data_IF_603846747833
#
_entry.id   IF_603846747833
#
_cell.length_a   1.000
_cell.length_b   1.000
_cell.length_c   1.000
_cell.angle_alpha   90.00
_cell.angle_beta   90.00
_cell.angle_gamma   90.00
#
_symmetry.space_group_name_H-M   'P 1'
#
loop_
_entity.id
_entity.type
_entity.pdbx_description
1 polymer ?
#
# COMPACT_ATOMS: atom_id res chain seq x y z
N UNK A 1 -17.97 5.73 20.79
CA UNK A 1 -16.43 5.74 20.07
C UNK A 1 -16.13 6.20 18.72
N UNK A 2 -15.02 6.40 18.44
CA UNK A 2 -14.46 6.56 17.06
C UNK A 2 -14.33 5.56 16.79
N UNK A 3 -14.94 5.21 15.29
CA UNK A 3 -14.38 4.00 14.39
C UNK A 3 -12.71 4.14 14.25
N UNK A 4 -11.85 2.99 14.08
CA UNK A 4 -10.89 3.02 13.57
C UNK A 4 -10.81 3.12 12.17
N UNK A 5 -9.95 4.00 11.42
CA UNK A 5 -9.47 4.04 9.91
C UNK A 5 -8.44 4.17 9.35
N UNK A 6 -8.36 3.45 8.48
CA UNK A 6 -7.33 2.86 7.49
C UNK A 6 -7.17 3.49 5.73
N UNK A 7 -6.47 4.95 5.94
CA UNK A 7 -6.27 5.25 4.38
C UNK A 7 -5.27 4.43 3.22
N UNK A 8 -5.88 4.09 2.20
CA UNK A 8 -5.13 3.50 1.73
C UNK A 8 -5.61 3.75 -0.05
N UNK A 9 -4.92 3.23 -0.39
CA UNK A 9 -4.88 3.15 -2.01
C UNK A 9 -5.17 1.05 -2.66
N UNK A 10 -6.23 1.11 -2.81
CA UNK A 10 -6.64 -0.67 -3.11
C UNK A 10 -5.78 -1.52 -4.02
N UNK A 11 -4.99 -0.79 -4.32
CA UNK A 11 -3.57 -1.60 -5.65
C UNK A 11 -2.19 -1.77 -4.79
N UNK A 12 -2.13 -0.90 -3.99
CA UNK A 12 -0.81 -0.69 -3.02
C UNK A 12 -0.78 -1.51 -2.38
N UNK A 13 0.88 -2.40 -2.46
CA UNK A 13 1.00 -3.81 -1.33
C UNK A 13 1.65 -3.37 -0.14
N UNK A 14 1.56 -2.00 -0.14
CA UNK A 14 1.83 -2.14 1.59
C UNK A 14 0.26 -1.82 2.07
N UNK A 15 -0.33 -1.00 1.72
CA UNK A 15 -2.18 -1.02 2.29
C UNK A 15 -2.33 -2.45 2.37
N UNK A 16 -2.08 -3.66 1.30
CA UNK A 16 -2.57 -4.83 1.44
C UNK A 16 -2.18 -5.93 2.47
N UNK A 17 -0.65 -5.19 3.03
CA UNK A 17 -0.44 -5.69 3.84
C UNK A 17 -1.12 -5.77 5.34
N UNK A 18 -1.34 -4.53 5.89
CA UNK A 18 -2.18 -4.08 6.97
C UNK A 18 -3.59 -4.78 6.47
N UNK A 19 -4.22 -4.48 5.57
CA UNK A 19 -5.88 -4.63 5.05
C UNK A 19 -5.69 -6.26 5.71
N UNK A 20 -5.00 -7.04 4.98
CA UNK A 20 -4.93 -8.10 5.05
C UNK A 20 -4.45 -8.67 6.65
N UNK A 21 -4.04 -7.96 7.42
CA UNK A 21 -4.12 -8.23 8.49
C UNK A 21 -5.22 -8.01 9.45
N UNK A 22 -5.92 -6.81 9.01
CA UNK A 22 -7.28 -6.80 9.70
C UNK A 22 -8.55 -7.35 9.54
N UNK A 23 -8.58 -7.57 8.56
CA UNK A 23 -9.09 -8.84 7.86
C UNK A 23 -9.36 -9.83 8.12
N UNK A 24 -8.07 -10.57 8.12
CA UNK A 24 -7.66 -11.60 9.23
C UNK A 24 -8.05 -11.94 10.76
N UNK A 25 -8.00 -10.69 11.18
CA UNK A 25 -8.21 -10.65 12.76
C UNK A 25 -9.68 -10.14 13.04
N UNK A 26 -10.59 -10.12 11.77
CA UNK A 26 -11.77 -9.57 11.54
C UNK A 26 -11.85 -8.32 12.43
N UNK A 27 -11.18 -7.39 12.85
CA UNK A 27 -11.50 -6.22 12.74
C UNK A 27 -12.31 -4.96 12.54
N UNK A 28 -13.66 -4.18 12.90
CA UNK A 28 -14.24 -3.57 12.15
C UNK A 28 -13.50 -1.87 12.15
N UNK A 29 -12.63 -1.97 10.85
CA UNK A 29 -12.05 -0.74 10.58
C UNK A 29 -12.49 -0.35 8.81
N UNK A 30 -12.90 1.57 9.08
CA UNK A 30 -13.53 2.07 8.08
C UNK A 30 -12.09 2.29 6.65
N UNK A 31 -12.57 1.73 5.58
CA UNK A 31 -11.51 2.05 5.00
C UNK A 31 -11.62 2.69 3.80
N UNK A 32 -10.75 3.94 3.97
CA UNK A 32 -10.98 5.21 3.60
C UNK A 32 -9.76 5.13 2.37
N UNK A 33 -10.77 5.12 1.10
CA UNK A 33 -10.05 5.26 -0.07
C UNK A 33 -9.35 6.59 -0.41
N UNK A 34 -7.88 6.72 -0.69
CA UNK A 34 -7.42 7.55 -1.24
C UNK A 34 -7.24 7.67 -3.03
N UNK A 35 -7.50 9.18 -2.77
CA UNK A 35 -7.29 9.74 -4.30
C UNK A 35 -5.26 9.20 -4.94
N UNK A 36 -5.30 8.64 -5.72
CA UNK A 36 -3.59 8.06 -6.37
C UNK A 36 -3.38 9.72 -6.72
N UNK A 37 -3.64 10.36 -6.85
CA UNK A 37 -3.22 11.99 -7.59
C UNK A 37 -2.63 12.99 -6.50
N UNK A 38 -3.68 13.14 -5.48
CA UNK A 38 -3.17 13.64 -4.37
C UNK A 38 -3.42 12.78 -3.02
N UNK A 39 -2.29 11.89 -2.59
CA UNK A 39 -2.12 11.20 -1.77
C UNK A 39 -1.72 11.83 -0.70
N UNK A 40 -0.37 12.60 -0.27
CA UNK A 40 -0.14 13.92 0.29
C UNK A 40 -0.58 14.74 0.98
N UNK A 41 -2.34 15.41 -0.14
CA UNK A 41 -3.28 15.96 0.44
C UNK A 41 -4.14 15.43 1.35
N UNK A 42 -4.59 14.39 0.68
CA UNK A 42 -5.63 13.17 1.26
C UNK A 42 -5.26 12.46 3.05
N UNK A 43 -3.53 12.66 3.21
CA UNK A 43 -3.40 11.98 4.28
C UNK A 43 -2.35 13.36 5.15
N UNK A 44 -2.27 14.55 5.15
CA UNK A 44 -1.54 15.50 5.34
C UNK A 44 -2.27 15.67 6.91
N UNK A 45 -2.65 15.35 7.15
CA UNK A 45 -3.09 14.93 8.66
C UNK A 45 -2.23 13.65 9.74
N UNK A 46 -1.17 13.15 8.65
CA UNK A 46 -0.23 12.34 9.12
C UNK A 46 0.98 13.09 9.20
N UNK A 47 0.95 14.34 9.06
CA UNK A 47 2.31 15.46 9.26
C UNK A 47 2.85 15.52 8.02
N UNK A 48 4.60 15.37 7.94
CA UNK A 48 5.43 15.44 6.54
C UNK A 48 4.83 13.97 6.04
N UNK A 49 4.45 12.56 6.46
CA UNK A 49 4.76 11.45 6.29
C UNK A 49 4.04 11.07 4.30
N UNK A 50 2.96 11.61 4.25
CA UNK A 50 2.75 11.95 2.74
C UNK A 50 2.64 10.52 1.83
N UNK A 51 2.49 9.16 2.58
CA UNK A 51 2.45 8.19 1.87
C UNK A 51 1.26 7.34 2.71
N UNK A 52 0.60 6.17 1.83
CA UNK A 52 -0.08 5.40 2.37
C UNK A 52 0.26 4.10 2.60
N UNK A 53 0.05 3.04 3.25
CA UNK A 53 -1.25 3.54 4.28
C UNK A 53 -0.87 4.40 5.47
N UNK A 54 -1.96 4.87 5.92
CA UNK A 54 -2.01 5.53 7.57
C UNK A 54 -3.02 4.99 7.96
N UNK A 55 -2.90 4.58 9.08
CA UNK A 55 -3.76 4.16 10.05
C UNK A 55 -4.34 4.88 11.28
N UNK A 56 -5.69 5.27 11.84
CA UNK A 56 -6.00 5.70 12.57
C UNK A 56 -6.88 5.76 13.67
N UNK A 57 -6.59 4.88 14.58
CA UNK A 57 -6.87 4.49 15.94
C UNK A 57 -8.19 4.53 16.71
N UNK A 58 -9.38 4.41 17.57
CA UNK A 58 -9.98 4.69 18.09
C UNK A 58 -10.32 6.17 18.95
N UNK A 59 -9.03 6.03 19.01
CA UNK A 59 -8.21 7.52 20.24
C UNK A 59 -8.41 8.69 19.58
N UNK A 60 -7.91 8.26 17.65
CA UNK A 60 -8.00 9.53 16.71
C UNK A 60 -6.11 9.64 17.01
N UNK A 61 -5.80 8.79 17.37
CA UNK A 61 -3.56 8.87 17.31
C UNK A 61 -3.77 7.95 16.10
N UNK A 62 -2.75 8.67 15.45
CA UNK A 62 -1.99 8.17 14.01
C UNK A 62 -0.95 7.36 13.68
N UNK A 63 -0.88 6.26 13.29
CA UNK A 63 0.13 5.49 12.65
C UNK A 63 0.12 5.36 11.66
N UNK A 64 1.51 5.46 10.76
CA UNK A 64 2.03 5.35 9.82
C UNK A 64 2.97 4.48 9.36
N UNK A 65 3.32 4.03 8.10
CA UNK A 65 3.80 2.72 7.65
C UNK A 65 3.36 1.40 7.78
N UNK A 66 3.57 0.57 7.17
CA UNK A 66 3.01 -0.68 6.48
C UNK A 66 3.26 -1.87 7.69
N UNK A 67 4.79 -1.87 8.19
CA UNK A 67 4.77 -2.62 9.70
C UNK A 67 5.02 -2.16 10.86
N UNK A 68 5.40 -0.95 10.82
CA UNK A 68 4.90 -0.35 12.21
C UNK A 68 3.53 -0.52 12.55
N UNK A 69 2.71 -0.26 11.74
CA UNK A 69 0.98 -0.43 12.05
C UNK A 69 0.50 -1.62 12.33
N UNK A 70 1.09 -3.16 11.52
CA UNK A 70 0.67 -4.27 11.28
C UNK A 70 1.15 -4.57 13.21
N UNK A 71 2.83 -3.92 13.17
CA UNK A 71 2.95 -4.64 14.73
C UNK A 71 1.77 -3.73 15.62
N UNK A 72 1.53 -2.91 15.97
CA UNK A 72 1.15 -1.80 16.46
C UNK A 72 -0.51 -2.29 16.55
N UNK A 73 -1.26 -2.83 15.32
CA UNK A 73 -2.88 -3.82 15.18
C UNK A 73 -2.15 -5.04 16.21
N UNK A 74 -1.38 -6.10 15.77
CA UNK A 74 -1.04 -7.34 16.76
C UNK A 74 -0.91 -7.13 17.91
N UNK A 75 -0.10 -6.16 18.47
CA UNK A 75 -0.48 -5.68 20.12
C UNK A 75 -1.55 -5.28 20.50
N UNK A 76 -2.30 -4.36 20.10
CA UNK A 76 -3.30 -3.60 20.49
C UNK A 76 -4.59 -4.86 20.51
N UNK A 77 -4.71 -5.41 19.69
CA UNK A 77 -6.24 -6.01 18.75
C UNK A 77 -5.67 -7.34 18.93
N UNK A 78 -4.84 -7.84 19.18
CA UNK A 78 -4.43 -9.27 19.40
C UNK A 78 -3.66 -9.94 20.00
N UNK A 79 -3.58 -8.88 21.55
CA UNK A 79 -2.69 -9.48 21.96
C UNK A 79 -1.13 -10.05 22.15
N UNK A 80 -0.93 -9.26 20.79
CA UNK A 80 0.51 -9.95 20.85
C UNK A 80 0.76 -11.00 20.02
N UNK A 81 -0.35 -11.85 19.48
CA UNK A 81 -0.05 -13.47 19.73
C UNK A 81 0.05 -13.89 18.33
N UNK A 82 0.45 -13.23 17.10
CA UNK A 82 1.04 -13.01 16.04
C UNK A 82 2.24 -13.53 16.20
N UNK A 83 2.95 -12.25 16.35
CA UNK A 83 4.59 -12.21 17.02
C UNK A 83 5.02 -12.87 18.20
N UNK A 84 3.93 -13.49 19.32
CA UNK A 84 4.62 -14.42 20.38
C UNK A 84 4.63 -15.55 19.78
N UNK A 85 4.15 -16.47 18.81
CA UNK A 85 4.00 -17.59 18.17
C UNK A 85 5.24 -18.24 16.80
N UNK A 86 5.74 -16.99 17.54
CA UNK A 86 6.77 -17.47 16.11
C UNK A 86 8.69 -16.90 16.80
N UNK A 87 9.53 -17.75 16.00
CA UNK A 87 10.74 -16.63 16.11
C UNK A 87 10.78 -15.68 15.49
N UNK A 88 11.27 -14.56 16.11
CA UNK A 88 10.94 -12.92 16.01
C UNK A 88 12.03 -12.99 15.07
N UNK A 89 13.37 -13.29 14.98
CA UNK A 89 14.37 -12.81 13.83
C UNK A 89 14.09 -13.50 13.09
N UNK A 90 13.49 -14.78 12.83
CA UNK A 90 12.89 -14.80 11.46
C UNK A 90 11.62 -14.02 11.12
N UNK A 91 10.72 -13.64 11.59
CA UNK A 91 9.66 -12.78 11.42
C UNK A 91 10.12 -11.52 10.69
N UNK A 92 10.93 -10.74 11.18
CA UNK A 92 11.43 -9.94 10.92
C UNK A 92 12.16 -9.83 9.61
N UNK A 93 12.97 -11.05 9.32
CA UNK A 93 13.57 -11.07 8.03
C UNK A 93 12.51 -11.17 6.79
N UNK A 94 11.33 -11.76 7.19
CA UNK A 94 10.03 -11.88 6.32
C UNK A 94 9.62 -10.94 6.07
N UNK A 95 9.43 -9.99 6.64
CA UNK A 95 8.70 -8.84 7.00
C UNK A 95 9.67 -7.67 6.04
N UNK A 96 11.04 -7.54 6.44
CA UNK A 96 12.01 -6.87 5.46
C UNK A 96 12.05 -7.30 4.19
N UNK A 97 12.17 -8.89 3.83
CA UNK A 97 12.00 -8.79 2.81
C UNK A 97 10.50 -8.70 1.71
N UNK A 98 9.82 -8.84 2.63
CA UNK A 98 8.57 -8.24 1.50
C UNK A 98 8.89 -6.93 1.04
N UNK A 99 8.73 -6.12 2.16
CA UNK A 99 8.74 -4.49 1.56
C UNK A 99 10.36 -4.42 0.78
N UNK A 100 11.34 -5.18 1.32
CA UNK A 100 12.22 -4.38 0.29
C UNK A 100 12.59 -5.25 -0.97
N UNK A 101 11.92 -6.56 -1.07
CA UNK A 101 12.27 -7.55 -2.40
C UNK A 101 11.27 -7.74 -2.83
N UNK A 102 9.81 -8.26 -2.34
CA UNK A 102 8.30 -8.41 -2.91
C UNK A 102 7.88 -7.38 -3.53
N UNK A 103 7.83 -6.16 -3.00
CA UNK A 103 7.15 -4.89 -3.22
C UNK A 103 7.88 -4.35 -4.32
N UNK A 104 9.68 -4.62 -4.76
CA UNK A 104 10.02 -4.07 -5.93
C UNK A 104 9.32 -5.22 -7.30
N UNK A 105 9.69 -6.22 -6.45
CA UNK A 105 9.58 -6.97 -8.40
C UNK A 105 8.06 -6.77 -8.81
N UNK A 106 6.84 -6.55 -8.15
CA UNK A 106 5.76 -6.26 -8.63
C UNK A 106 6.01 -5.23 -9.76
N UNK A 107 6.92 -4.26 -10.11
CA UNK A 107 6.97 -3.19 -10.99
C UNK A 107 7.11 -3.74 -12.69
N UNK A 108 8.75 -4.56 -12.30
CA UNK A 108 8.66 -5.44 -13.84
C UNK A 108 7.85 -6.44 -13.53
N UNK A 109 7.01 -6.82 -13.01
CA UNK A 109 5.76 -8.25 -13.44
C UNK A 109 4.84 -7.52 -13.90
N UNK A 110 4.18 -6.61 -13.78
CA UNK A 110 3.29 -5.81 -13.96
C UNK A 110 3.13 -4.55 -15.16
N UNK A 111 4.33 -4.28 -15.08
CA UNK A 111 4.90 -3.31 -16.25
C UNK A 111 5.74 -3.61 -17.17
N UNK A 112 6.53 -4.82 -17.29
CA UNK A 112 7.16 -5.86 -17.96
C UNK A 112 7.38 -5.13 -19.45
N UNK A 113 6.39 -5.74 -20.04
CA UNK A 113 5.96 -5.26 -21.18
C UNK A 113 4.77 -3.79 -21.99
N UNK A 114 4.60 -3.49 -22.60
CA UNK A 114 3.54 -2.20 -23.40
C UNK A 114 2.47 -2.82 -22.63
N UNK A 115 1.92 -3.70 -23.24
CA UNK A 115 0.68 -4.47 -23.40
C UNK A 115 0.40 -4.46 -21.77
N UNK A 116 1.19 -5.48 -20.87
CA UNK A 116 1.04 -5.47 -19.83
C UNK A 116 0.59 -3.95 -18.67
N UNK A 117 1.23 -3.31 -18.80
CA UNK A 117 1.86 -1.51 -18.44
C UNK A 117 0.33 -1.06 -18.94
N UNK A 118 -0.02 -0.91 -19.90
CA UNK A 118 -1.61 -0.50 -20.32
C UNK A 118 -2.82 -1.15 -19.73
N UNK A 119 -2.94 -2.67 -19.52
CA UNK A 119 -3.75 -3.48 -18.39
C UNK A 119 -3.47 -2.87 -17.57
N UNK A 120 -2.52 -2.93 -16.36
CA UNK A 120 -2.21 -2.51 -15.36
C UNK A 120 -2.63 -1.06 -15.10
N UNK A 121 -2.51 -0.19 -15.60
CA UNK A 121 -2.59 1.18 -15.17
C UNK A 121 -4.61 1.72 -15.74
N UNK A 122 -4.94 0.84 -16.58
CA UNK A 122 -6.63 0.73 -16.56
C UNK A 122 -7.18 -0.40 -16.07
N UNK A 123 -6.55 -0.99 -15.56
CA UNK A 123 -7.03 -1.74 -14.14
C UNK A 123 -6.84 -0.33 -12.51
N UNK A 124 -6.04 -0.09 -12.51
CA UNK A 124 -5.75 0.86 -11.02
C UNK A 124 -7.00 1.80 -11.38
N UNK A 125 -6.76 2.50 -12.67
CA UNK A 125 -7.72 3.18 -12.90
C UNK A 125 -9.05 2.71 -12.56
N UNK A 126 -9.43 1.80 -12.24
CA UNK A 126 -10.86 1.02 -12.15
C UNK A 126 -11.09 0.99 -10.77
N UNK A 127 -9.73 0.61 -9.70
CA UNK A 127 -9.93 0.31 -8.73
C UNK A 127 -9.73 1.35 -7.77
N UNK A 128 -9.19 2.01 -8.11
CA UNK A 128 -8.79 3.30 -6.96
C UNK A 128 -9.74 4.69 -7.03
N UNK A 129 -10.05 5.64 -6.18
CA UNK A 129 -10.57 6.30 -6.28
C UNK A 129 -10.13 7.96 -7.33
N UNK A 130 -10.30 7.99 -8.23
CA UNK A 130 -9.91 9.22 -8.66
C UNK A 130 -11.86 9.75 -9.63
N UNK A 131 -11.04 11.19 -10.13
CA UNK A 131 -12.32 12.10 -10.08
C UNK A 131 -12.54 11.44 -11.88
N UNK A 132 -13.57 11.98 -12.86
CA UNK A 132 -14.31 11.37 -13.94
C UNK A 132 -12.85 11.82 -14.70
N UNK A 133 -12.46 12.84 -15.19
CA UNK A 133 -11.35 13.47 -16.15
C UNK A 133 -9.92 12.78 -15.42
N UNK A 134 -9.37 12.85 -14.07
CA UNK A 134 -8.33 12.36 -13.64
C UNK A 134 -7.97 10.79 -14.10
N UNK A 135 -9.09 9.96 -13.68
CA UNK A 135 -9.09 9.04 -14.35
C UNK A 135 -8.75 8.44 -15.54
N UNK A 136 -8.93 9.13 -16.49
CA UNK A 136 -9.16 8.95 -18.09
C UNK A 136 -7.82 9.60 -18.25
N UNK A 137 -7.04 10.44 -17.96
CA UNK A 137 -5.67 10.88 -17.41
C UNK A 137 -5.23 9.78 -17.26
N UNK A 138 -5.10 9.41 -16.08
CA UNK A 138 -4.17 8.04 -15.40
C UNK A 138 -4.18 6.87 -16.70
N UNK A 139 -5.37 6.02 -16.77
CA UNK A 139 -5.38 5.35 -17.40
C UNK A 139 -4.12 5.38 -19.18
N UNK A 140 -4.55 7.19 -19.36
CA UNK A 140 -3.67 6.87 -20.71
C UNK A 140 -2.13 7.30 -20.68
N UNK A 141 -1.59 8.44 -19.56
CA UNK A 141 -0.69 8.82 -19.42
C UNK A 141 0.47 7.94 -18.59
N UNK A 142 -0.41 7.04 -17.72
CA UNK A 142 -0.31 6.01 -16.41
C UNK A 142 0.84 5.74 -17.21
N UNK A 143 0.71 4.91 -18.67
CA UNK A 143 1.32 3.51 -18.94
C UNK A 143 2.95 3.89 -19.23
N UNK A 144 3.02 4.57 -20.22
CA UNK A 144 3.97 5.18 -20.82
C UNK A 144 5.02 5.78 -19.91
N UNK A 145 4.62 6.49 -19.71
CA UNK A 145 6.01 6.74 -18.12
C UNK A 145 6.06 5.35 -16.98
N UNK A 146 5.04 4.55 -16.79
CA UNK A 146 5.26 3.44 -15.95
C UNK A 146 6.56 2.35 -16.37
N UNK A 147 5.83 1.83 -17.95
CA UNK A 147 6.23 1.11 -18.90
C UNK A 147 8.06 1.75 -19.08
N UNK A 148 8.03 2.58 -19.74
CA UNK A 148 9.06 3.61 -20.76
C UNK A 148 10.29 4.16 -19.73
N UNK A 149 9.71 4.81 -18.02
CA UNK A 149 10.95 5.51 -17.55
C UNK A 149 11.19 4.65 -16.60
N UNK A 150 10.03 3.90 -15.47
CA UNK A 150 10.19 3.31 -14.13
C UNK A 150 10.59 2.27 -14.12
N UNK A 151 9.78 0.98 -14.63
CA UNK A 151 10.04 -0.37 -14.95
C UNK A 151 11.34 -0.40 -15.95
N UNK A 152 11.60 -0.02 -17.22
CA UNK A 152 13.17 -0.19 -17.65
C UNK A 152 14.40 0.55 -16.95
N UNK A 153 14.30 1.66 -15.98
CA UNK A 153 14.98 1.83 -15.21
C UNK A 153 15.15 0.96 -14.09
N UNK A 154 14.19 0.36 -13.20
CA UNK A 154 14.40 -0.52 -12.02
C UNK A 154 15.09 -2.11 -12.72
N UNK A 155 14.21 -2.16 -13.26
CA UNK A 155 15.07 -3.43 -14.63
C UNK A 155 16.62 -3.60 -14.53
N UNK A 156 16.62 -2.33 -15.32
CA UNK A 156 18.76 -1.92 -15.02
C UNK A 156 19.60 -1.56 -14.28
N UNK A 157 18.78 -1.12 -12.95
CA UNK A 157 19.10 -0.82 -11.35
C UNK A 157 19.67 -1.99 -10.74
N UNK A 158 18.15 -3.15 -10.95
CA UNK A 158 18.68 -4.70 -10.47
C UNK A 158 19.07 -5.75 -10.75
N UNK A 159 19.98 -5.36 -12.24
CA UNK A 159 20.63 -6.11 -12.88
C UNK A 159 20.28 -7.36 -13.65
N UNK A 160 18.95 -7.13 -14.05
CA UNK A 160 18.73 -8.29 -14.84
C UNK A 160 18.34 -7.60 -16.24
#
# INVERSE_FOLDING_TARGET
MAKASLHMLHTCPFCWKVRGLIEYLKLEVDYVSVNGLKIKKSVSFAGDWGKVPVFTDETGQVHTDSTPIMKFIDQNYNDGKLLANGDLERINDWLEWSDTKMSKATVPILYGTLGSAFKTTTRISKLEKFGFISKRLYAWAGFPIMWGIIAKKRVKKDGR
#
